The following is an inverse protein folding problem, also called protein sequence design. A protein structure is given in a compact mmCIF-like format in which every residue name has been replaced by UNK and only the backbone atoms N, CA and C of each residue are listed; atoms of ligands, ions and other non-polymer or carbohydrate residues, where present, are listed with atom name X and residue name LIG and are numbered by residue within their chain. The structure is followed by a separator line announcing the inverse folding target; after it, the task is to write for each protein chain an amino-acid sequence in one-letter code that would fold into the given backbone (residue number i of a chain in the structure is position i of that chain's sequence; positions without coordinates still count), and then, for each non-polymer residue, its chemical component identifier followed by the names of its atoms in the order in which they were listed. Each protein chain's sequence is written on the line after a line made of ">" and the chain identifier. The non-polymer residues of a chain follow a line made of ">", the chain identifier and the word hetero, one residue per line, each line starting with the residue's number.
data_IF_236729858165
#
_entry.id   IF_236729858165
#
_cell.length_a   1.000
_cell.length_b   1.000
_cell.length_c   1.000
_cell.angle_alpha   90.00
_cell.angle_beta   90.00
_cell.angle_gamma   90.00
#
_symmetry.space_group_name_H-M   'P 1'
#
loop_
_entity.id
_entity.type
_entity.pdbx_description
1 polymer ?
#
# COMPACT_ATOMS: atom_id res chain seq x y z
N UNK A 1 22.46 -20.16 -23.34
CA UNK A 1 23.31 -19.18 -24.61
C UNK A 1 22.72 -19.57 -25.94
N UNK A 2 22.43 -18.88 -26.56
CA UNK A 2 22.41 -18.77 -28.13
C UNK A 2 23.29 -19.24 -28.59
N UNK A 3 24.21 -19.93 -29.42
CA UNK A 3 25.37 -20.33 -29.93
C UNK A 3 25.46 -19.31 -31.21
N UNK A 4 26.51 -18.72 -31.84
CA UNK A 4 26.92 -17.29 -32.34
C UNK A 4 26.26 -17.95 -33.85
N UNK A 5 25.99 -16.80 -34.25
CA UNK A 5 25.29 -16.79 -35.85
C UNK A 5 25.98 -17.19 -37.08
N UNK A 6 25.86 -18.43 -37.84
CA UNK A 6 26.68 -18.37 -38.71
C UNK A 6 27.08 -17.44 -39.62
N UNK A 7 28.39 -17.41 -40.14
CA UNK A 7 28.60 -16.38 -40.97
C UNK A 7 28.16 -16.13 -42.19
N UNK A 8 27.10 -14.95 -41.30
CA UNK A 8 27.04 -13.52 -42.73
C UNK A 8 26.18 -12.30 -41.98
N UNK A 9 27.33 -11.29 -41.93
CA UNK A 9 26.39 -9.73 -41.28
C UNK A 9 26.09 -9.70 -39.77
N UNK A 10 26.93 -9.31 -39.03
CA UNK A 10 27.17 -9.05 -37.66
C UNK A 10 26.19 -7.38 -37.58
N UNK A 11 26.75 -7.03 -38.35
CA UNK A 11 25.27 -5.62 -38.24
C UNK A 11 24.07 -6.07 -38.41
N UNK A 12 23.36 -6.72 -39.15
CA UNK A 12 22.31 -7.30 -39.35
C UNK A 12 21.64 -7.33 -38.13
N UNK A 13 22.33 -8.66 -37.31
CA UNK A 13 22.08 -9.49 -35.90
C UNK A 13 22.23 -8.22 -34.85
N UNK A 14 23.28 -7.06 -34.97
CA UNK A 14 22.83 -6.54 -34.26
C UNK A 14 22.29 -5.29 -34.03
N UNK A 15 21.79 -4.56 -35.22
CA UNK A 15 20.44 -4.05 -35.82
C UNK A 15 19.13 -4.40 -34.71
N UNK A 16 18.93 -5.96 -35.44
CA UNK A 16 17.97 -6.74 -34.62
C UNK A 16 17.92 -6.96 -33.04
N UNK A 17 19.20 -7.01 -32.46
CA UNK A 17 19.21 -6.97 -30.76
C UNK A 17 18.53 -5.60 -30.47
N UNK A 18 19.39 -5.07 -30.96
CA UNK A 18 18.98 -3.34 -30.65
C UNK A 18 17.77 -2.78 -30.62
N UNK A 19 16.66 -3.32 -31.93
CA UNK A 19 15.19 -2.79 -32.10
C UNK A 19 14.53 -3.65 -30.69
N UNK A 20 14.77 -5.05 -30.41
CA UNK A 20 14.17 -5.63 -29.45
C UNK A 20 14.66 -5.46 -28.21
N UNK A 21 15.80 -4.74 -27.80
CA UNK A 21 16.14 -4.24 -26.62
C UNK A 21 15.64 -2.92 -26.06
N UNK A 22 15.13 -1.44 -27.43
CA UNK A 22 14.47 -0.59 -26.88
C UNK A 22 12.79 -1.01 -26.76
N UNK A 23 12.38 -2.15 -27.44
CA UNK A 23 11.02 -2.87 -27.35
C UNK A 23 10.67 -3.62 -25.79
N UNK A 24 11.52 -3.87 -25.46
CA UNK A 24 11.80 -4.31 -23.73
C UNK A 24 11.90 -3.76 -22.91
N UNK A 25 12.76 -2.42 -23.25
CA UNK A 25 12.81 -1.29 -22.57
C UNK A 25 11.36 -0.93 -22.15
N UNK A 26 10.74 -0.63 -23.48
CA UNK A 26 9.63 0.18 -23.19
C UNK A 26 8.48 -0.31 -22.38
N UNK A 27 8.60 -2.24 -22.78
CA UNK A 27 7.50 -2.87 -21.95
C UNK A 27 7.70 -2.78 -20.77
N UNK A 28 9.15 -2.71 -19.99
CA UNK A 28 9.33 -2.74 -18.92
C UNK A 28 8.69 -1.63 -18.10
N UNK A 29 9.11 -0.25 -19.05
CA UNK A 29 8.34 1.44 -18.11
C UNK A 29 7.18 1.51 -18.54
N UNK A 30 6.48 0.83 -19.09
CA UNK A 30 5.04 0.56 -19.29
C UNK A 30 4.27 -0.20 -18.72
N UNK A 31 4.82 -1.28 -17.96
CA UNK A 31 4.21 -2.26 -16.63
C UNK A 31 4.14 -1.53 -15.62
N UNK A 32 5.50 -0.87 -15.13
CA UNK A 32 5.25 0.16 -14.19
C UNK A 32 4.55 1.12 -13.96
N UNK A 33 4.49 1.79 -15.34
CA UNK A 33 3.50 2.99 -15.37
C UNK A 33 1.87 2.36 -14.90
N UNK A 34 1.79 1.06 -15.43
CA UNK A 34 0.28 0.65 -15.24
C UNK A 34 -0.21 0.31 -14.12
N UNK A 35 1.06 -0.11 -13.28
CA UNK A 35 1.34 -0.27 -11.81
C UNK A 35 0.45 0.58 -11.11
N UNK A 36 1.64 1.84 -11.47
CA UNK A 36 1.46 3.41 -10.85
C UNK A 36 -0.45 3.84 -11.03
N UNK A 37 -0.80 3.58 -11.93
CA UNK A 37 -2.02 3.46 -12.51
C UNK A 37 -3.08 2.83 -11.88
N UNK A 38 -2.85 1.60 -11.58
CA UNK A 38 -3.70 0.49 -10.54
C UNK A 38 -3.85 0.70 -9.06
N UNK A 39 -2.41 1.22 -8.93
CA UNK A 39 -2.29 1.95 -6.94
C UNK A 39 -3.13 3.09 -7.08
N UNK A 40 -2.87 3.61 -7.86
CA UNK A 40 -3.96 5.44 -8.23
C UNK A 40 -5.52 5.09 -8.14
N UNK A 41 -6.00 4.42 -9.36
CA UNK A 41 -7.09 4.69 -9.05
C UNK A 41 -7.65 3.47 -8.14
N UNK A 42 -7.14 2.12 -7.74
CA UNK A 42 -8.03 1.40 -6.61
C UNK A 42 -7.88 2.41 -5.04
N UNK A 43 -6.66 3.52 -4.73
CA UNK A 43 -6.55 4.00 -3.71
C UNK A 43 -7.53 4.67 -3.69
N UNK A 44 -7.93 5.66 -5.12
CA UNK A 44 -9.46 6.56 -5.39
C UNK A 44 -10.60 5.57 -5.07
N UNK A 45 -10.56 4.77 -5.66
CA UNK A 45 -11.88 3.79 -5.17
C UNK A 45 -12.07 3.41 -4.07
N UNK A 46 -11.19 2.91 -3.15
CA UNK A 46 -11.25 2.76 -1.89
C UNK A 46 -11.53 3.74 -0.83
N UNK A 47 -10.61 5.13 -1.26
CA UNK A 47 -11.23 6.29 -0.73
C UNK A 47 -12.52 6.89 -0.82
N UNK A 48 -13.01 6.33 -1.53
CA UNK A 48 -14.30 7.30 -2.06
C UNK A 48 -15.30 5.97 -1.22
N UNK A 49 -14.75 4.90 -1.17
CA UNK A 49 -16.09 3.70 -0.36
C UNK A 49 -15.89 4.29 1.19
N UNK A 50 -15.03 4.71 1.59
CA UNK A 50 -14.44 4.78 3.23
C UNK A 50 -15.09 6.44 3.06
N UNK A 51 -14.78 7.47 2.34
CA UNK A 51 -15.18 8.72 2.61
C UNK A 51 -17.00 9.00 2.79
N UNK A 52 -17.78 8.21 1.98
CA UNK A 52 -19.32 7.83 2.24
C UNK A 52 -19.64 6.77 3.38
N UNK A 53 -19.23 5.98 3.75
CA UNK A 53 -19.02 5.36 4.88
C UNK A 53 -19.11 6.29 5.93
N UNK A 54 -17.66 6.63 6.36
CA UNK A 54 -17.66 7.83 7.20
C UNK A 54 -18.32 9.41 7.43
N UNK A 55 -18.80 9.65 5.82
CA UNK A 55 -19.79 11.37 6.73
C UNK A 55 -21.37 10.08 6.40
N UNK A 56 -21.87 9.31 6.31
CA UNK A 56 -22.89 8.69 6.64
C UNK A 56 -23.24 8.39 8.33
N UNK A 57 -21.61 7.72 9.14
CA UNK A 57 -22.18 7.77 10.10
C UNK A 57 -21.61 9.26 11.04
N UNK A 58 -20.78 10.18 10.62
CA UNK A 58 -20.50 11.23 11.02
C UNK A 58 -22.23 12.19 11.06
N UNK A 59 -23.42 11.90 9.69
CA UNK A 59 -24.28 12.20 9.94
C UNK A 59 -25.53 11.53 11.16
N UNK A 60 -25.25 10.83 10.73
CA UNK A 60 -26.31 9.89 12.21
C UNK A 60 -26.07 10.24 13.50
N UNK A 61 -24.32 10.26 13.87
CA UNK A 61 -23.70 10.57 15.46
C UNK A 61 -23.97 11.98 15.56
N UNK A 62 -24.06 12.71 14.54
CA UNK A 62 -24.21 14.46 15.01
C UNK A 62 -25.65 14.69 14.92
N UNK A 63 -26.75 13.39 14.04
CA UNK A 63 -27.89 13.98 14.28
C UNK A 63 -28.83 13.50 15.60
N UNK A 64 -27.80 12.47 16.48
CA UNK A 64 -28.38 11.97 17.82
C UNK A 64 -27.66 13.05 18.78
N UNK A 65 -26.89 13.74 18.61
CA UNK A 65 -26.23 14.42 19.45
C UNK A 65 -26.93 15.52 19.57
N UNK A 66 -26.90 16.50 18.57
CA UNK A 66 -28.01 17.30 18.49
C UNK A 66 -29.67 17.10 18.80
N UNK A 67 -30.04 15.92 19.12
CA UNK A 67 -31.17 15.13 20.01
C UNK A 67 -31.09 16.19 21.33
N UNK A 68 -32.21 16.48 22.07
CA UNK A 68 -32.52 17.02 23.28
C UNK A 68 -32.23 15.58 24.14
N UNK A 69 -31.42 15.25 24.57
CA UNK A 69 -30.87 14.28 25.56
C UNK A 69 -31.32 14.66 26.48
N UNK A 70 -31.81 14.16 27.93
CA UNK A 70 -31.39 14.56 29.24
C UNK A 70 -30.04 15.06 29.65
N UNK A 71 -29.86 15.76 30.15
CA UNK A 71 -28.23 16.07 30.45
C UNK A 71 -27.89 15.94 32.21
N UNK A 72 -28.57 14.65 32.47
CA UNK A 72 -28.58 14.39 33.79
C UNK A 72 -27.21 13.91 34.24
N UNK A 73 -26.53 15.05 35.28
CA UNK A 73 -25.49 14.46 35.80
C UNK A 73 -24.60 13.47 36.00
N UNK A 74 -23.50 13.14 35.84
CA UNK A 74 -22.83 12.04 36.64
C UNK A 74 -22.29 12.81 38.48
N UNK A 75 -22.81 11.97 39.48
CA UNK A 75 -22.01 11.97 40.91
C UNK A 75 -20.60 12.03 40.73
N UNK A 76 -20.32 13.27 40.87
CA UNK A 76 -18.87 12.95 41.46
C UNK A 76 -18.38 13.52 42.72
N UNK A 77 -17.39 12.13 43.38
CA UNK A 77 -17.21 12.16 44.41
C UNK A 77 -15.60 11.53 44.46
N UNK A 78 -14.90 12.74 45.17
CA UNK A 78 -13.55 12.61 45.03
C UNK A 78 -12.97 11.60 46.11
N UNK A 79 -12.27 10.84 45.12
CA UNK A 79 -11.28 9.61 45.22
C UNK A 79 -12.38 8.21 45.35
N UNK A 80 -13.74 8.58 44.62
CA UNK A 80 -14.31 6.82 44.54
C UNK A 80 -13.72 6.62 42.92
N UNK A 81 -14.21 5.34 42.85
CA UNK A 81 -14.19 4.68 41.23
C UNK A 81 -14.97 5.61 40.65
N UNK A 82 -14.60 6.24 38.94
CA UNK A 82 -15.46 6.69 38.19
C UNK A 82 -16.45 5.63 37.66
N UNK A 83 -17.81 6.23 37.47
CA UNK A 83 -18.84 5.64 37.55
C UNK A 83 -19.91 7.08 36.45
N UNK A 84 -20.63 5.91 35.16
CA UNK A 84 -21.11 6.11 34.63
C UNK A 84 -22.96 6.30 34.15
N UNK A 85 -23.23 7.15 34.23
CA UNK A 85 -24.99 6.98 33.89
C UNK A 85 -25.02 6.55 32.87
N UNK A 86 -26.54 5.83 32.43
CA UNK A 86 -26.70 5.24 30.79
C UNK A 86 -26.32 6.43 29.64
N UNK A 87 -27.01 7.93 30.14
CA UNK A 87 -27.37 8.70 29.21
C UNK A 87 -25.40 9.42 28.72
N UNK A 88 -24.78 9.33 29.74
CA UNK A 88 -23.57 10.18 29.46
C UNK A 88 -22.59 8.90 28.48
N UNK A 89 -22.85 7.79 28.94
CA UNK A 89 -22.23 6.87 28.22
C UNK A 89 -22.83 6.51 26.84
N UNK A 90 -24.36 6.74 26.58
CA UNK A 90 -24.65 6.68 25.25
C UNK A 90 -24.39 7.49 24.43
N UNK A 91 -23.83 9.29 25.05
CA UNK A 91 -23.46 10.15 24.63
C UNK A 91 -22.12 9.82 24.18
N UNK A 92 -21.06 9.31 24.88
CA UNK A 92 -19.89 8.82 24.64
C UNK A 92 -19.86 7.98 23.37
N UNK A 93 -21.14 7.18 23.28
CA UNK A 93 -20.89 6.09 21.88
C UNK A 93 -21.10 7.34 20.76
N UNK A 94 -21.85 8.19 20.47
CA UNK A 94 -21.51 9.33 19.35
C UNK A 94 -20.73 10.19 19.44
N UNK A 95 -19.39 10.63 20.92
CA UNK A 95 -18.95 11.41 20.65
C UNK A 95 -17.71 10.09 19.93
N UNK A 96 -17.23 9.41 20.56
CA UNK A 96 -16.59 8.28 19.58
C UNK A 96 -16.62 7.77 18.43
N UNK A 97 -17.91 7.69 18.27
CA UNK A 97 -17.97 7.56 16.43
C UNK A 97 -17.74 8.73 15.72
N UNK A 98 -18.16 9.40 16.40
CA UNK A 98 -18.13 11.29 15.31
C UNK A 98 -16.23 11.25 15.27
N UNK A 99 -15.64 10.78 15.95
CA UNK A 99 -14.58 11.20 16.49
C UNK A 99 -13.69 10.60 15.27
N UNK A 100 -14.08 8.93 15.27
CA UNK A 100 -13.51 7.71 14.28
C UNK A 100 -14.15 8.22 12.46
N UNK A 101 -15.27 8.80 12.37
CA UNK A 101 -15.30 8.95 11.38
C UNK A 101 -14.61 10.37 10.65
N UNK A 102 -14.59 11.34 11.54
CA UNK A 102 -13.14 12.61 11.29
C UNK A 102 -11.98 11.66 10.64
N UNK A 103 -11.53 11.00 11.71
CA UNK A 103 -10.17 10.02 11.38
C UNK A 103 -10.28 9.19 10.80
N UNK A 104 -11.22 8.83 9.75
CA UNK A 104 -11.40 7.96 8.66
C UNK A 104 -11.43 8.82 7.45
N UNK A 105 -12.03 10.49 7.54
CA UNK A 105 -12.30 11.42 6.66
C UNK A 105 -10.14 12.03 6.31
N UNK A 106 -10.03 12.22 7.62
CA UNK A 106 -8.03 12.42 7.57
C UNK A 106 -7.30 11.73 6.54
N UNK A 107 -7.72 10.24 7.15
CA UNK A 107 -6.87 9.18 6.17
C UNK A 107 -7.08 8.83 4.76
N UNK A 108 -8.37 9.29 4.62
CA UNK A 108 -8.77 9.65 2.85
C UNK A 108 -8.16 10.24 2.16
N UNK A 109 -7.72 11.57 3.07
CA UNK A 109 -7.31 13.11 2.46
C UNK A 109 -5.51 12.75 2.09
N UNK A 110 -4.87 12.03 3.07
CA UNK A 110 -3.74 11.91 2.84
C UNK A 110 -3.39 10.37 2.20
N UNK A 111 -4.35 9.44 1.73
CA UNK A 111 -4.02 9.19 0.89
C UNK A 111 -4.18 9.17 -0.52
N UNK A 112 -5.03 10.30 -0.70
CA UNK A 112 -5.18 11.18 -2.09
C UNK A 112 -3.99 11.56 -2.14
N UNK A 113 -3.55 12.34 -1.30
CA UNK A 113 -2.09 13.81 -1.38
C UNK A 113 -1.16 12.31 -1.72
N UNK A 114 -0.80 11.48 -0.48
CA UNK A 114 0.32 10.84 -0.34
C UNK A 114 0.39 9.68 -1.39
N UNK A 115 -0.20 9.26 -1.82
CA UNK A 115 -0.37 7.86 -2.83
C UNK A 115 -0.98 8.02 -4.09
N UNK A 116 -2.23 8.95 -4.41
CA UNK A 116 -2.95 8.94 -5.41
C UNK A 116 -1.93 9.53 -6.34
N UNK A 117 -2.15 11.12 -5.80
CA UNK A 117 -1.46 12.26 -6.27
C UNK A 117 0.13 12.13 -6.84
N UNK A 118 0.50 11.35 -6.17
CA UNK A 118 2.41 10.82 -6.04
C UNK A 118 2.44 10.03 -7.17
N UNK A 119 1.55 8.54 -7.17
CA UNK A 119 2.01 8.08 -8.15
C UNK A 119 1.01 8.65 -9.41
N UNK A 120 0.53 9.53 -9.30
CA UNK A 120 0.48 10.37 -11.24
C UNK A 120 1.40 10.92 -11.62
N UNK A 121 2.10 11.60 -10.81
CA UNK A 121 3.79 12.68 -10.64
C UNK A 121 4.58 11.59 -11.09
N UNK A 122 4.60 10.23 -10.74
CA UNK A 122 5.89 9.56 -10.90
C UNK A 122 5.13 8.89 -12.03
N UNK A 123 4.43 8.52 -12.34
CA UNK A 123 4.72 7.77 -13.73
C UNK A 123 4.57 9.24 -15.26
N UNK A 124 4.14 9.71 -14.81
CA UNK A 124 4.60 11.23 -15.74
C UNK A 124 5.65 11.40 -15.68
N UNK A 125 6.70 11.43 -14.78
CA UNK A 125 8.14 11.50 -14.89
C UNK A 125 8.53 10.36 -15.45
N UNK A 126 7.98 9.04 -15.02
CA UNK A 126 8.60 8.06 -15.83
C UNK A 126 8.32 7.92 -17.25
N UNK A 127 7.62 8.48 -17.86
CA UNK A 127 7.34 8.42 -19.26
C UNK A 127 8.15 9.83 -19.80
N UNK A 128 8.28 10.33 -19.26
CA UNK A 128 9.38 11.56 -19.60
C UNK A 128 10.32 11.07 -19.57
N UNK A 129 11.17 10.79 -18.71
CA UNK A 129 12.76 10.39 -18.44
C UNK A 129 12.84 8.93 -19.41
N UNK A 130 12.02 8.13 -19.56
CA UNK A 130 12.15 6.92 -20.63
C UNK A 130 12.15 7.24 -21.74
N UNK A 131 11.68 8.95 -22.13
CA UNK A 131 12.34 9.04 -23.65
C UNK A 131 13.21 9.63 -23.87
N UNK A 132 13.88 10.41 -22.94
CA UNK A 132 15.33 10.32 -22.60
C UNK A 132 16.14 9.17 -22.54
N UNK A 133 15.91 8.38 -22.23
CA UNK A 133 17.11 7.32 -21.96
C UNK A 133 16.76 6.48 -23.27
N UNK A 134 15.82 6.50 -24.08
CA UNK A 134 16.37 5.31 -25.40
C UNK A 134 16.37 6.45 -26.19
N UNK A 135 15.79 7.71 -26.68
CA UNK A 135 16.93 8.69 -27.28
C UNK A 135 18.02 8.54 -27.31
N UNK A 136 18.89 8.79 -25.84
CA UNK A 136 20.39 8.16 -25.71
C UNK A 136 20.89 6.93 -25.79
N UNK A 137 19.89 5.96 -25.91
CA UNK A 137 20.37 4.65 -26.30
C UNK A 137 20.54 4.39 -27.98
N UNK A 138 19.62 5.13 -28.57
CA UNK A 138 19.29 4.67 -29.92
C UNK A 138 20.46 5.68 -30.57
N UNK A 139 21.17 6.33 -29.84
CA UNK A 139 22.56 7.25 -30.15
C UNK A 139 23.34 6.60 -30.58
N UNK A 140 23.72 5.48 -29.04
CA UNK A 140 24.50 4.59 -28.96
C UNK A 140 24.37 3.34 -29.35
N UNK A 141 23.64 3.08 -29.69
CA UNK A 141 23.52 2.19 -30.83
C UNK A 141 23.23 2.31 -32.27
N UNK A 142 23.31 3.52 -32.99
CA UNK A 142 24.04 3.95 -33.95
C UNK A 142 25.49 3.96 -34.25
N UNK A 143 26.46 4.60 -32.80
CA UNK A 143 28.10 4.71 -33.17
C UNK A 143 28.43 2.87 -33.08
N UNK A 144 27.88 2.36 -32.56
CA UNK A 144 28.36 0.99 -31.95
C UNK A 144 27.86 0.10 -33.38
N UNK A 145 26.59 0.52 -34.10
CA UNK A 145 26.45 0.16 -35.83
C UNK A 145 27.44 0.37 -36.71
N UNK A 146 27.93 1.50 -36.38
CA UNK A 146 29.06 2.08 -37.35
C UNK A 146 29.76 1.49 -37.48
N UNK A 147 30.48 1.62 -36.00
CA UNK A 147 31.71 0.47 -35.73
C UNK A 147 31.48 -0.99 -35.97
N UNK A 148 30.79 -1.35 -35.31
CA UNK A 148 30.50 -2.84 -36.43
C UNK A 148 30.73 -2.89 -38.28
N UNK A 149 30.29 -2.01 -38.86
CA UNK A 149 30.49 -1.90 -40.37
C UNK A 149 31.25 -1.80 -40.59
N UNK A 150 32.57 -0.71 -39.85
CA UNK A 150 33.62 -0.92 -40.16
C UNK A 150 34.71 -2.41 -40.12
N UNK A 151 34.46 -2.94 -39.38
CA UNK A 151 34.45 -4.21 -39.11
C UNK A 151 34.57 -5.11 -40.34
N UNK A 152 33.18 -5.35 -40.86
CA UNK A 152 32.66 -5.39 -42.30
C UNK A 152 33.40 -4.97 -43.17
N UNK A 153 33.48 -4.00 -43.30
CA UNK A 153 34.73 -2.92 -44.94
C UNK A 153 36.26 -3.63 -44.63
N UNK A 154 36.61 -3.48 -43.68
CA UNK A 154 38.16 -3.48 -43.53
C UNK A 154 38.10 -5.38 -43.76
N UNK A 155 37.26 -6.15 -42.58
CA UNK A 155 37.31 -7.46 -42.96
C UNK A 155 37.08 -8.06 -44.85
N UNK A 156 36.32 -7.30 -45.31
CA UNK A 156 36.32 -7.34 -46.96
C UNK A 156 37.96 -6.96 -47.60
N UNK A 157 38.40 -5.61 -47.33
CA UNK A 157 39.69 -5.44 -48.11
C UNK A 157 40.63 -6.26 -47.88
N UNK A 158 40.70 -6.82 -46.52
CA UNK A 158 41.71 -7.59 -46.16
C UNK A 158 41.52 -8.87 -46.99
N UNK A 159 40.19 -9.24 -47.45
CA UNK A 159 40.61 -10.51 -47.89
C UNK A 159 40.51 -10.93 -49.25
N UNK A 160 40.24 -9.32 -49.85
CA UNK A 160 40.40 -9.32 -51.58
C UNK A 160 42.24 -8.93 -51.39
N UNK A 161 42.92 -8.35 -50.88
CA UNK A 161 44.36 -7.83 -50.47
C UNK A 161 45.08 -9.60 -50.27
N UNK A 162 44.56 -10.32 -49.00
CA UNK A 162 45.21 -11.32 -48.89
C UNK A 162 45.38 -12.60 -49.75
N UNK A 163 44.18 -12.45 -51.09
CA UNK A 163 43.50 -13.33 -51.93
C UNK A 163 44.73 -12.71 -52.73
N UNK A 164 44.59 -11.37 -53.58
CA UNK A 164 45.65 -11.05 -54.28
C UNK A 164 47.51 -11.36 -53.87
N UNK A 165 47.52 -11.06 -52.40
CA UNK A 165 49.31 -11.47 -52.20
C UNK A 165 48.96 -13.09 -52.06
N UNK A 166 48.24 -13.96 -52.09
CA UNK A 166 48.50 -15.60 -52.26
C UNK A 166 48.80 -15.91 -53.73
N UNK A 167 47.73 -15.00 -54.44
CA UNK A 167 48.03 -15.91 -55.59
C UNK A 167 49.16 -15.19 -56.17
N UNK A 168 50.14 -14.39 -55.99
CA UNK A 168 51.51 -13.87 -55.96
C UNK A 168 52.38 -14.52 -55.53
N UNK A 169 52.54 -15.11 -54.57
CA UNK A 169 53.18 -16.20 -53.52
C UNK A 169 53.20 -17.14 -54.15
N UNK A 170 51.86 -17.77 -54.98
CA UNK A 170 51.99 -19.27 -55.58
C UNK A 170 53.12 -19.51 -57.24
N UNK A 171 52.54 -17.77 -58.16
CA UNK A 171 53.07 -17.74 -58.98
C UNK A 171 54.63 -17.74 -58.88
N UNK A 172 55.53 -16.74 -57.83
CA UNK A 172 56.63 -16.54 -57.37
C UNK A 172 57.57 -17.67 -56.68
N UNK A 173 56.40 -18.84 -56.05
CA UNK A 173 57.02 -20.09 -55.91
C UNK A 173 57.04 -21.09 -57.23
N UNK A 174 56.08 -21.04 -58.20
CA UNK A 174 56.26 -22.05 -59.47
C UNK A 174 57.28 -21.45 -60.30
N UNK A 175 57.65 -19.87 -60.38
CA UNK A 175 59.11 -19.31 -60.80
C UNK A 175 59.94 -19.55 -60.73
N UNK A 176 60.44 -19.81 -59.23
CA UNK A 176 61.70 -20.15 -58.10
C UNK A 176 61.59 -22.01 -58.70
N UNK A 177 60.64 -22.77 -58.44
CA UNK A 177 60.90 -23.54 -59.21
C UNK A 177 60.96 -24.02 -60.42
N UNK A 178 61.00 -23.92 -61.27
CA UNK A 178 61.78 -23.63 -62.60
C UNK A 178 62.72 -23.31 -62.99
N UNK A 179 63.37 -22.10 -62.16
CA UNK A 179 64.93 -21.61 -62.15
C UNK A 179 65.68 -22.41 -61.66
N UNK A 180 65.03 -23.09 -60.12
CA UNK A 180 65.77 -24.41 -59.53
C UNK A 180 66.41 -25.75 -60.42
N UNK A 181 65.22 -25.92 -61.32
CA UNK A 181 65.06 -27.51 -62.23
C UNK A 181 65.62 -27.19 -63.45
N UNK A 182 66.81 -25.87 -63.68
CA UNK A 182 67.00 -25.43 -65.02
C UNK A 182 66.42 -25.94 -66.54
N UNK A 183 64.46 -26.08 -65.91
CA UNK A 183 63.75 -26.31 -66.89
C UNK A 183 63.14 -25.09 -67.90
N UNK A 184 64.53 -24.22 -68.38
CA UNK A 184 63.79 -23.30 -69.40
C UNK A 184 63.01 -24.09 -70.14
N UNK A 185 61.73 -23.55 -71.25
CA UNK A 185 61.06 -23.62 -72.02
C UNK A 185 62.20 -23.57 -73.32
N UNK A 186 62.01 -24.28 -74.04
CA UNK A 186 62.61 -24.66 -75.61
C UNK A 186 62.37 -22.89 -75.97
N UNK A 187 62.16 -21.88 -75.32
CA UNK A 187 62.04 -20.99 -76.34
C UNK A 187 62.16 -19.72 -75.24
N UNK A 188 62.59 -19.96 -73.87
CA UNK A 188 62.78 -18.89 -72.70
C UNK A 188 64.23 -18.92 -72.34
N UNK A 189 64.95 -18.10 -72.57
CA UNK A 189 66.40 -18.24 -71.70
C UNK A 189 66.23 -17.65 -70.41
N UNK A 190 67.54 -18.24 -69.77
CA UNK A 190 67.83 -18.11 -67.93
C UNK A 190 67.65 -16.76 -67.82
N UNK A 191 68.49 -15.92 -68.79
CA UNK A 191 68.70 -14.58 -68.38
C UNK A 191 67.15 -13.97 -67.92
N UNK A 192 66.00 -14.43 -69.06
CA UNK A 192 64.96 -13.76 -69.11
C UNK A 192 63.94 -14.40 -67.97
N UNK A 193 64.03 -15.40 -67.59
CA UNK A 193 63.57 -16.44 -65.69
C UNK A 193 63.75 -15.57 -65.10
N UNK A 194 64.74 -15.29 -64.66
CA UNK A 194 65.47 -13.93 -63.71
C UNK A 194 64.96 -12.93 -63.52
N UNK A 195 64.98 -12.39 -64.97
CA UNK A 195 64.42 -11.07 -64.73
C UNK A 195 62.76 -11.12 -64.55
N UNK A 196 62.22 -11.79 -65.12
CA UNK A 196 60.83 -12.26 -64.31
C UNK A 196 60.54 -12.56 -63.17
N UNK A 197 61.78 -13.48 -62.64
CA UNK A 197 61.78 -13.57 -61.11
C UNK A 197 61.71 -12.59 -59.91
N UNK A 198 62.75 -11.37 -60.43
CA UNK A 198 62.80 -10.30 -59.47
C UNK A 198 61.85 -9.63 -59.41
N UNK A 199 60.99 -9.38 -60.88
CA UNK A 199 59.67 -8.55 -61.31
C UNK A 199 58.76 -9.07 -60.20
N UNK A 200 58.58 -10.57 -60.37
CA UNK A 200 57.04 -11.24 -59.48
C UNK A 200 57.70 -11.06 -57.75
N UNK A 201 59.20 -11.59 -57.81
CA UNK A 201 59.64 -10.68 -56.16
C UNK A 201 58.94 -9.46 -55.40
N UNK A 202 59.36 -8.69 -56.35
CA UNK A 202 59.40 -7.35 -56.07
C UNK A 202 57.83 -6.99 -55.83
N UNK A 203 56.98 -7.51 -57.37
CA UNK A 203 55.42 -7.65 -56.51
C UNK A 203 55.30 -8.37 -55.61
N UNK A 204 55.46 -9.10 -55.08
CA UNK A 204 54.91 -9.94 -54.19
C UNK A 204 55.10 -9.27 -52.64
N UNK A 205 56.42 -8.66 -52.57
CA UNK A 205 56.55 -7.46 -51.70
C UNK A 205 55.98 -6.53 -51.50
N UNK A 206 55.35 -6.19 -52.27
CA UNK A 206 54.38 -4.65 -52.22
C UNK A 206 53.13 -5.09 -52.13
N UNK A 207 52.76 -6.67 -52.58
CA UNK A 207 51.37 -6.98 -52.28
C UNK A 207 50.91 -8.28 -50.86
N UNK A 208 52.61 -8.27 -50.30
CA UNK A 208 52.38 -8.63 -48.64
C UNK A 208 52.65 -7.87 -47.93
N UNK A 209 53.19 -6.36 -47.85
CA UNK A 209 52.80 -5.16 -47.39
C UNK A 209 51.66 -4.57 -47.39
N UNK A 210 50.86 -4.40 -48.53
CA UNK A 210 49.48 -4.54 -48.80
C UNK A 210 48.47 -5.09 -47.84
N UNK A 211 48.62 -6.89 -48.01
CA UNK A 211 47.88 -7.78 -46.85
C UNK A 211 47.86 -7.42 -45.58
N UNK A 212 49.50 -6.92 -45.19
CA UNK A 212 49.36 -7.24 -43.91
C UNK A 212 48.89 -5.47 -43.09
N UNK A 213 49.03 -4.61 -44.14
CA UNK A 213 48.54 -3.32 -43.66
C UNK A 213 47.06 -3.63 -43.54
N UNK A 214 46.39 -4.44 -44.72
CA UNK A 214 44.76 -4.34 -44.62
C UNK A 214 44.53 -5.58 -43.35
N UNK A 215 45.14 -6.32 -43.18
CA UNK A 215 45.06 -7.32 -41.87
C UNK A 215 45.21 -6.42 -40.45
N UNK A 216 45.87 -5.71 -40.49
CA UNK A 216 46.35 -4.80 -38.91
C UNK A 216 44.78 -3.89 -38.57
N UNK A 217 44.72 -3.04 -40.31
CA UNK A 217 43.54 -2.34 -40.35
C UNK A 217 41.96 -3.38 -39.80
N UNK A 218 42.00 -4.33 -40.30
CA UNK A 218 40.90 -5.34 -40.01
C UNK A 218 41.18 -5.97 -38.25
N UNK A 219 41.86 -6.13 -37.73
CA UNK A 219 42.40 -6.80 -36.20
C UNK A 219 42.17 -5.70 -35.26
N UNK A 220 42.55 -4.23 -35.80
CA UNK A 220 42.32 -2.83 -35.40
C UNK A 220 40.89 -2.79 -34.82
N UNK A 221 40.02 -2.48 -36.08
CA UNK A 221 38.59 -2.38 -35.98
C UNK A 221 37.67 -3.42 -35.37
N UNK A 222 38.02 -4.72 -35.35
CA UNK A 222 37.97 -5.84 -34.32
C UNK A 222 37.84 -5.32 -33.27
N UNK A 223 39.34 -5.18 -32.79
CA UNK A 223 39.70 -4.95 -31.68
C UNK A 223 38.89 -3.47 -30.69
N UNK A 224 38.31 -2.30 -31.49
CA UNK A 224 37.69 -1.15 -31.40
C UNK A 224 36.25 -1.71 -31.54
N UNK A 225 35.60 -2.32 -32.10
CA UNK A 225 34.16 -2.60 -32.09
C UNK A 225 33.81 -3.36 -30.97
N UNK A 226 34.80 -4.46 -30.54
CA UNK A 226 34.51 -5.36 -29.10
C UNK A 226 34.46 -4.15 -27.54
N UNK A 227 35.62 -3.41 -28.04
CA UNK A 227 35.62 -2.30 -26.81
C UNK A 227 34.46 -1.68 -26.82
N UNK A 228 33.96 -1.37 -27.50
CA UNK A 228 33.10 -0.20 -27.76
C UNK A 228 31.47 -0.98 -27.59
N UNK A 229 31.33 -2.42 -27.82
CA UNK A 229 30.07 -3.30 -27.36
C UNK A 229 30.23 -3.81 -25.85
N UNK A 230 31.77 -3.87 -25.54
CA UNK A 230 31.85 -4.00 -23.85
C UNK A 230 31.06 -2.79 -23.45
N UNK A 231 31.41 -1.15 -23.70
CA UNK A 231 31.06 -0.11 -23.00
C UNK A 231 29.69 -0.08 -23.32
N UNK A 232 29.10 0.02 -24.49
CA UNK A 232 27.59 -0.13 -24.71
C UNK A 232 27.14 -0.91 -23.78
N UNK A 233 27.41 -2.64 -23.32
CA UNK A 233 26.10 -3.51 -22.56
C UNK A 233 27.05 -2.84 -21.10
N UNK A 234 28.20 -2.93 -20.46
CA UNK A 234 28.27 -2.77 -19.58
C UNK A 234 28.12 -1.37 -18.69
N UNK A 235 27.79 -0.15 -19.66
CA UNK A 235 27.72 1.08 -18.99
C UNK A 235 26.19 1.76 -19.69
N UNK A 236 25.88 1.66 -20.83
CA UNK A 236 25.07 2.70 -21.71
C UNK A 236 23.81 2.02 -21.14
N UNK A 237 23.48 0.60 -21.70
CA UNK A 237 22.47 0.35 -21.43
C UNK A 237 22.34 -0.34 -19.78
N UNK A 238 23.16 -0.18 -19.18
CA UNK A 238 23.31 -0.10 -17.25
C UNK A 238 22.53 1.45 -17.13
N UNK A 239 22.89 2.15 -17.43
CA UNK A 239 23.01 3.38 -17.04
C UNK A 239 21.11 3.78 -17.84
N UNK A 240 20.93 3.00 -18.27
CA UNK A 240 19.84 3.72 -19.09
C UNK A 240 18.26 3.08 -18.91
N UNK A 241 18.74 1.99 -17.92
CA UNK A 241 18.07 0.56 -17.54
C UNK A 241 17.95 1.40 -16.06
N UNK A 242 18.55 1.64 -15.14
CA UNK A 242 19.02 2.73 -13.91
C UNK A 242 18.05 3.89 -13.98
N UNK A 243 18.59 5.03 -15.02
CA UNK A 243 17.73 6.19 -14.92
C UNK A 243 16.34 5.70 -15.00
N UNK A 244 15.91 4.84 -16.37
CA UNK A 244 14.43 4.52 -16.69
C UNK A 244 13.67 3.98 -15.19
N UNK A 245 14.23 3.62 -14.38
CA UNK A 245 13.57 3.27 -13.30
C UNK A 245 13.29 4.12 -12.24
N UNK A 246 13.35 5.48 -12.32
CA UNK A 246 13.06 6.56 -12.09
C UNK A 246 12.53 6.24 -10.60
N UNK A 247 13.32 5.61 -9.40
CA UNK A 247 12.98 5.18 -7.76
C UNK A 247 11.48 4.71 -7.93
N UNK A 248 11.12 3.84 -8.77
CA UNK A 248 9.77 3.35 -8.83
C UNK A 248 9.61 2.44 -7.94
N UNK A 249 11.13 1.60 -7.32
CA UNK A 249 10.43 0.65 -6.60
C UNK A 249 10.80 1.07 -5.18
N UNK A 250 11.40 2.42 -4.88
CA UNK A 250 11.55 2.88 -3.44
C UNK A 250 9.94 3.21 -2.96
N UNK A 251 9.44 3.90 -4.06
CA UNK A 251 8.06 4.66 -3.65
C UNK A 251 6.92 3.40 -4.13
N UNK A 252 6.83 2.76 -4.76
CA UNK A 252 5.84 1.71 -4.59
C UNK A 252 5.68 1.32 -2.95
N UNK A 253 7.28 0.88 -3.04
CA UNK A 253 7.84 0.18 -1.12
C UNK A 253 6.73 1.45 -0.28
N UNK A 254 7.17 2.74 -0.78
CA UNK A 254 6.80 3.60 0.53
C UNK A 254 4.83 3.93 0.53
N UNK A 255 4.28 3.85 -0.49
CA UNK A 255 2.78 3.85 -1.28
C UNK A 255 2.19 2.94 -0.26
N UNK A 256 2.59 1.45 -0.69
CA UNK A 256 2.85 0.47 0.38
C UNK A 256 2.31 -0.05 2.16
N UNK A 257 3.68 0.63 1.92
CA UNK A 257 4.11 0.57 3.56
C UNK A 257 3.25 2.01 4.30
N UNK A 258 3.07 3.25 3.15
CA UNK A 258 1.88 3.84 3.46
C UNK A 258 0.79 3.49 4.22
N UNK A 259 -0.06 2.82 3.36
CA UNK A 259 -1.16 2.53 3.25
C UNK A 259 -1.60 1.89 4.69
N UNK A 260 -0.35 0.93 4.60
CA UNK A 260 -0.44 -0.32 5.90
C UNK A 260 -0.31 0.32 6.85
N UNK A 261 0.32 1.64 7.33
CA UNK A 261 0.73 2.11 8.95
C UNK A 261 -0.68 3.01 8.53
N UNK A 262 -1.14 3.80 7.93
CA UNK A 262 -2.57 4.41 8.23
C UNK A 262 -3.94 3.91 8.78
N UNK A 263 -3.99 2.54 8.10
CA UNK A 263 -4.63 1.70 8.17
C UNK A 263 -4.82 0.73 9.80
N UNK A 264 -3.46 0.77 9.96
CA UNK A 264 -2.90 0.42 11.12
C UNK A 264 -3.46 1.34 12.13
N UNK A 265 -3.36 2.34 12.14
CA UNK A 265 -3.28 3.84 13.04
C UNK A 265 -5.32 3.67 13.26
N UNK A 266 -5.88 3.86 12.10
CA UNK A 266 -7.59 3.87 12.31
C UNK A 266 -7.84 2.86 12.89
N UNK A 267 -7.14 1.56 13.00
CA UNK A 267 -7.61 0.38 13.49
C UNK A 267 -7.50 0.43 14.81
N UNK A 268 -6.47 0.92 15.58
CA UNK A 268 -6.01 1.31 16.74
C UNK A 268 -6.60 2.66 17.48
N UNK A 269 -7.12 3.66 16.73
CA UNK A 269 -8.33 4.38 17.17
C UNK A 269 -9.28 3.84 17.44
N UNK A 270 -9.91 2.91 16.37
CA UNK A 270 -11.20 2.25 16.67
C UNK A 270 -11.26 1.35 17.58
N UNK A 271 -10.20 0.41 18.05
CA UNK A 271 -9.98 -0.68 19.19
C UNK A 271 -10.08 0.76 20.62
N UNK A 272 -8.96 1.84 20.55
CA UNK A 272 -9.35 2.93 21.54
C UNK A 272 -10.59 3.30 22.11
N UNK A 273 -11.42 3.80 20.89
CA UNK A 273 -12.80 4.56 21.17
C UNK A 273 -13.82 3.23 21.38
N UNK A 274 -14.16 1.41 21.09
CA UNK A 274 -14.87 1.02 21.44
C UNK A 274 -14.27 0.13 22.24
N UNK A 275 -13.06 0.21 23.37
CA UNK A 275 -12.68 -0.13 24.51
C UNK A 275 -13.19 0.85 25.60
N UNK A 276 -13.07 2.15 25.43
CA UNK A 276 -13.86 2.76 26.19
C UNK A 276 -15.18 2.78 26.55
N UNK A 277 -15.72 2.74 25.05
CA UNK A 277 -17.43 2.60 25.39
C UNK A 277 -17.97 1.37 26.16
N UNK A 278 -17.06 0.36 26.32
CA UNK A 278 -17.27 -0.80 26.47
C UNK A 278 -17.07 -0.77 28.23
N UNK A 279 -15.58 0.04 28.34
CA UNK A 279 -15.44 0.05 29.79
C UNK A 279 -16.12 0.86 30.65
N UNK A 280 -16.90 2.04 30.01
CA UNK A 280 -18.21 2.86 30.26
C UNK A 280 -19.31 2.25 30.67
N UNK A 281 -19.41 1.30 29.94
CA UNK A 281 -21.02 0.80 29.85
C UNK A 281 -20.94 -0.43 30.86
N UNK A 282 -19.95 -0.87 30.99
CA UNK A 282 -19.71 -1.86 32.34
C UNK A 282 -19.81 -1.27 33.65
N UNK A 283 -19.53 -0.05 33.47
CA UNK A 283 -19.63 0.58 34.94
C UNK A 283 -21.62 0.70 35.62
N UNK A 284 -22.27 0.39 34.26
CA UNK A 284 -23.60 0.92 34.55
C UNK A 284 -24.25 -0.02 35.56
N UNK A 285 -24.80 0.37 36.57
CA UNK A 285 -25.73 0.11 37.71
C UNK A 285 -27.09 0.40 37.88
N UNK A 286 -27.68 -0.22 38.74
CA UNK A 286 -29.42 0.28 38.97
C UNK A 286 -29.20 1.47 39.94
N UNK A 287 -28.33 1.33 40.81
CA UNK A 287 -28.71 2.02 41.63
C UNK A 287 -27.61 3.30 41.78
N UNK A 288 -26.57 3.19 41.20
CA UNK A 288 -25.78 4.53 40.60
C UNK A 288 -26.64 5.28 39.69
N UNK A 289 -27.64 4.66 38.56
CA UNK A 289 -28.58 5.26 37.65
C UNK A 289 -29.68 6.07 38.66
N UNK A 290 -30.29 5.42 39.80
CA UNK A 290 -31.27 6.08 40.34
C UNK A 290 -30.72 7.18 41.45
N UNK A 291 -29.53 6.93 41.49
CA UNK A 291 -28.90 8.43 42.45
C UNK A 291 -28.86 9.36 41.66
N UNK A 292 -28.35 9.28 40.46
CA UNK A 292 -28.36 10.41 39.60
C UNK A 292 -29.73 11.03 38.91
N UNK A 293 -30.47 10.33 39.23
CA UNK A 293 -31.94 10.66 38.92
C UNK A 293 -32.57 11.29 40.11
N UNK A 294 -31.84 10.85 41.26
CA UNK A 294 -32.64 12.07 42.46
C UNK A 294 -32.00 13.23 42.77
N UNK A 295 -30.63 13.26 41.88
CA UNK A 295 -29.80 14.11 42.01
C UNK A 295 -30.35 15.51 41.22
N UNK A 296 -31.11 14.66 39.77
CA UNK A 296 -31.66 15.64 38.99
C UNK A 296 -33.40 16.03 39.29
N UNK A 297 -33.91 15.09 39.47
CA UNK A 297 -35.51 15.25 40.44
C UNK A 297 -35.10 14.96 42.10
N UNK A 298 -34.74 15.86 42.51
CA UNK A 298 -34.80 15.88 43.66
C UNK A 298 -36.14 15.69 44.84
N UNK A 299 -37.21 15.94 44.27
CA UNK A 299 -38.78 15.31 44.62
C UNK A 299 -38.89 14.42 44.63
N UNK A 300 -37.86 13.49 43.78
CA UNK A 300 -38.45 11.49 43.82
C UNK A 300 -37.98 11.33 45.27
N UNK A 301 -36.77 11.97 46.30
CA UNK A 301 -35.83 11.76 47.21
C UNK A 301 -36.79 12.64 48.60
N UNK A 302 -37.84 13.25 48.23
CA UNK A 302 -38.38 13.93 49.19
C UNK A 302 -39.17 13.16 50.39
N UNK A 303 -39.03 13.20 51.13
CA UNK A 303 -39.99 12.88 52.42
C UNK A 303 -40.36 13.63 53.56
N UNK A 304 -41.54 13.40 53.42
CA UNK A 304 -42.48 14.32 54.54
C UNK A 304 -43.15 13.47 55.36
N UNK A 305 -42.29 13.96 56.56
CA UNK A 305 -42.75 14.05 58.31
C UNK A 305 -43.92 14.83 58.41
N UNK A 306 -45.32 14.37 59.33
CA UNK A 306 -45.72 15.24 60.46
C UNK A 306 -45.61 14.91 61.34
N UNK A 307 -45.28 16.31 62.05
CA UNK A 307 -45.49 16.04 63.54
C UNK A 307 -46.34 16.52 64.21
N UNK A 308 -46.49 16.18 65.37
CA UNK A 308 -47.95 16.41 66.46
C UNK A 308 -47.96 17.91 66.42
N UNK A 309 -48.81 18.92 66.30
CA UNK A 309 -49.02 19.85 66.66
C UNK A 309 -49.88 20.30 67.79
N UNK A 310 -49.80 20.52 69.03
CA UNK A 310 -50.07 20.20 70.64
C UNK A 310 -51.28 21.66 70.33
N UNK A 311 -52.37 21.32 70.44
CA UNK A 311 -53.77 21.96 70.90
C UNK A 311 -53.38 23.19 71.96
N UNK A 312 -53.54 24.36 72.32
CA UNK A 312 -53.53 25.23 73.30
C UNK A 312 -51.84 24.53 74.04
N UNK A 313 -51.28 24.63 73.44
CA UNK A 313 -49.40 23.70 74.26
C UNK A 313 -50.21 22.62 75.15
N UNK A 314 -50.87 21.33 74.66
CA UNK A 314 -50.73 20.13 75.39
C UNK A 314 -49.79 19.97 75.74
N UNK A 315 -49.41 19.35 76.79
CA UNK A 315 -47.89 18.54 76.91
C UNK A 315 -47.78 17.16 76.42
N UNK A 316 -49.03 16.56 75.99
CA UNK A 316 -49.07 14.84 75.74
C UNK A 316 -49.18 14.91 74.58
N UNK A 317 -48.07 14.43 74.12
CA UNK A 317 -47.45 13.79 72.43
C UNK A 317 -47.51 12.51 72.85
N UNK A 318 -48.13 11.41 73.58
CA UNK A 318 -47.86 10.10 73.72
C UNK A 318 -49.62 9.44 73.58
N UNK A 319 -49.02 8.55 73.69
CA UNK A 319 -50.56 7.68 73.20
C UNK A 319 -50.89 6.93 74.87
N UNK A 320 -51.82 7.88 75.37
CA UNK A 320 -52.39 7.56 77.09
C UNK A 320 -52.91 6.24 77.07
N UNK A 321 -52.91 5.14 78.54
CA UNK A 321 -53.87 4.31 78.18
C UNK A 321 -54.32 4.27 80.11
N UNK A 322 -54.45 5.99 80.74
CA UNK A 322 -54.55 5.45 81.73
C UNK A 322 -56.37 5.42 82.43
N UNK A 323 -57.35 5.41 81.76
CA UNK A 323 -58.41 5.05 81.99
C UNK A 323 -58.59 3.77 81.30
N UNK A 324 -59.11 2.77 82.10
CA UNK A 324 -59.33 1.12 81.47
C UNK A 324 -60.65 0.85 80.29
N UNK A 325 -61.31 1.89 80.13
CA UNK A 325 -62.38 2.01 78.91
C UNK A 325 -61.43 2.64 77.70
N UNK A 326 -60.37 3.46 77.75
CA UNK A 326 -59.80 3.56 76.76
C UNK A 326 -58.76 2.38 76.60
N UNK A 327 -58.10 2.05 77.67
CA UNK A 327 -57.23 0.66 76.96
C UNK A 327 -58.00 -0.62 76.49
N UNK A 328 -59.27 -1.11 76.97
CA UNK A 328 -60.19 -2.01 76.21
C UNK A 328 -60.37 -1.29 74.95
N UNK A 329 -60.51 -0.16 74.45
CA UNK A 329 -60.86 0.70 72.98
C UNK A 329 -59.62 0.08 72.13
N UNK A 330 -58.42 0.44 72.83
CA UNK A 330 -57.48 0.61 71.90
C UNK A 330 -56.92 -0.91 71.82
N UNK A 331 -57.03 -1.76 72.96
CA UNK A 331 -56.32 -2.96 72.32
C UNK A 331 -57.86 -3.97 71.50
N UNK A 332 -59.01 -3.75 71.23
CA UNK A 332 -59.67 -3.78 70.56
C UNK A 332 -59.31 -3.07 68.80
N UNK A 333 -59.05 -1.80 69.26
CA UNK A 333 -58.66 -1.76 67.29
C UNK A 333 -57.08 -1.80 67.19
N UNK A 334 -55.92 -1.76 68.30
CA UNK A 334 -55.04 -2.71 67.71
C UNK A 334 -54.97 -4.09 67.33
N UNK A 335 -56.17 -5.07 68.14
CA UNK A 335 -56.54 -6.62 67.07
C UNK A 335 -56.82 -6.23 65.84
N UNK A 336 -57.69 -5.32 65.24
CA UNK A 336 -58.46 -5.18 64.18
C UNK A 336 -57.44 -4.54 63.38
N UNK A 337 -56.75 -3.68 63.15
CA UNK A 337 -55.68 -3.47 62.50
C UNK A 337 -54.51 -4.30 62.31
N UNK A 338 -53.96 -5.10 63.29
CA UNK A 338 -53.01 -6.02 62.91
C UNK A 338 -53.53 -7.30 62.37
N UNK A 339 -54.91 -7.45 62.29
CA UNK A 339 -55.43 -8.50 61.29
C UNK A 339 -55.96 -7.77 60.03
N UNK A 340 -55.98 -6.58 60.26
CA UNK A 340 -56.06 -6.10 58.63
C UNK A 340 -54.40 -5.96 58.03
N UNK A 341 -53.44 -5.64 58.80
CA UNK A 341 -51.91 -5.84 57.98
C UNK A 341 -52.05 -7.31 58.11
N UNK A 342 -52.00 -8.12 58.31
CA UNK A 342 -51.70 -9.76 58.25
C UNK A 342 -52.88 -10.08 56.52
N UNK A 343 -53.81 -9.61 56.54
CA UNK A 343 -54.93 -9.88 55.31
C UNK A 343 -54.51 -9.19 54.43
N UNK A 344 -54.21 -7.68 54.60
CA UNK A 344 -53.38 -6.61 52.93
C UNK A 344 -51.91 -7.68 52.98
N UNK A 345 -51.04 -7.87 54.03
CA UNK A 345 -49.67 -8.40 53.65
C UNK A 345 -49.70 -9.67 52.55
N UNK A 346 -51.00 -10.80 53.09
CA UNK A 346 -51.37 -11.55 51.93
C UNK A 346 -51.50 -11.78 51.05
N UNK A 347 -52.45 -10.47 50.49
CA UNK A 347 -52.57 -9.85 49.25
C UNK A 347 -51.72 -9.40 48.79
N UNK A 348 -50.88 -8.87 49.22
CA UNK A 348 -49.75 -7.96 48.84
C UNK A 348 -48.70 -9.35 47.95
N UNK A 349 -48.41 -10.12 48.72
CA UNK A 349 -47.92 -11.66 48.55
C UNK A 349 -48.42 -12.29 47.24
N UNK A 350 -49.81 -12.25 47.26
CA UNK A 350 -50.34 -12.91 46.38
C UNK A 350 -50.57 -12.41 45.03
N UNK A 351 -50.96 -11.17 44.98
CA UNK A 351 -50.22 -10.11 43.72
C UNK A 351 -49.29 -10.12 43.24
N UNK A 352 -48.02 -10.16 44.33
CA UNK A 352 -46.64 -10.38 43.47
C UNK A 352 -46.12 -11.49 43.13
N UNK A 353 -46.66 -12.79 43.93
CA UNK A 353 -46.78 -14.06 43.06
C UNK A 353 -47.23 -14.26 41.91
N UNK A 354 -48.74 -13.56 41.35
CA UNK A 354 -49.10 -13.28 39.89
C UNK A 354 -48.11 -12.52 38.94
N UNK A 355 -48.05 -11.28 39.64
CA UNK A 355 -46.78 -10.30 39.11
C UNK A 355 -45.42 -11.23 38.43
N UNK A 356 -44.65 -11.93 39.54
CA UNK A 356 -43.51 -13.02 38.67
C UNK A 356 -44.17 -13.64 37.91
N UNK A 357 -45.11 -14.44 38.00
CA UNK A 357 -45.74 -15.38 36.94
C UNK A 357 -45.66 -14.94 35.68
N UNK A 358 -46.48 -13.64 35.74
CA UNK A 358 -46.62 -12.81 34.30
C UNK A 358 -45.39 -12.20 33.75
N UNK A 359 -44.27 -12.11 34.53
CA UNK A 359 -43.24 -11.57 34.23
C UNK A 359 -42.21 -12.99 33.57
N UNK A 360 -42.49 -14.56 34.46
CA UNK A 360 -41.75 -15.09 33.41
C UNK A 360 -42.28 -15.74 32.35
N UNK A 361 -43.70 -15.19 32.30
CA UNK A 361 -44.65 -15.88 30.54
C UNK A 361 -44.35 -14.91 30.00
N UNK A 362 -44.02 -13.41 30.17
CA UNK A 362 -43.16 -12.43 28.97
C UNK A 362 -41.67 -12.88 28.75
N UNK A 363 -41.23 -13.19 29.89
CA UNK A 363 -39.14 -13.41 29.33
C UNK A 363 -39.75 -14.99 28.80
N UNK A 364 -40.41 -15.79 28.70
CA UNK A 364 -40.60 -17.05 27.84
C UNK A 364 -41.38 -16.93 26.70
N UNK A 365 -41.44 -15.36 26.03
CA UNK A 365 -41.90 -14.65 24.65
C UNK A 365 -43.71 -15.12 24.82
N UNK A 366 -44.22 -15.43 25.86
CA UNK A 366 -45.73 -15.25 25.85
C UNK A 366 -46.41 -14.40 25.20
N UNK A 367 -46.96 -13.83 24.21
CA UNK A 367 -47.37 -12.34 24.13
C UNK A 367 -49.25 -12.68 24.80
N UNK A 368 -49.18 -11.93 25.96
CA UNK A 368 -50.60 -12.08 26.29
C UNK A 368 -51.18 -11.38 26.02
N UNK A 369 -52.78 -11.62 24.92
CA UNK A 369 -53.60 -11.05 24.01
C UNK A 369 -54.07 -10.17 25.23
N UNK A 370 -53.65 -8.88 25.29
CA UNK A 370 -54.82 -7.93 26.23
C UNK A 370 -55.94 -8.14 24.99
#
# INVERSE_FOLDING_TARGET
>A
MQPPPRKSNYTKFLKNLHTEQIAKLHAKNQHECDLLEDLRTYTIKRSAIEKSYSEALLKISSAYLNKKIPNIPDIKVDGAEEKWNMWNVWRTVLEENEKLARARLAAVEVFQQQIADEAKFLRQHKLNVAKKCTDTLAQAHKELQTTVLDVDKTKKLYFDEEHTAHDVRDKAKDIEEKLKKKKGSFFQSITSLQKNSAKVSSRRDQLEEKSTGARNDYLLSIAAANAHQNRYFLVELQNCMLSMEAAVYEKVSEFLTFMGRTELLTCSATQHSFGKIRDQAQQLTREYNLQCLYLYYPVLKQHIQYEFEPCDNDPIDTVTIEHESVAQTLGQEARRWATRVLRETSLVRDATRKMHVYQAMRDAGQKVRV
#
